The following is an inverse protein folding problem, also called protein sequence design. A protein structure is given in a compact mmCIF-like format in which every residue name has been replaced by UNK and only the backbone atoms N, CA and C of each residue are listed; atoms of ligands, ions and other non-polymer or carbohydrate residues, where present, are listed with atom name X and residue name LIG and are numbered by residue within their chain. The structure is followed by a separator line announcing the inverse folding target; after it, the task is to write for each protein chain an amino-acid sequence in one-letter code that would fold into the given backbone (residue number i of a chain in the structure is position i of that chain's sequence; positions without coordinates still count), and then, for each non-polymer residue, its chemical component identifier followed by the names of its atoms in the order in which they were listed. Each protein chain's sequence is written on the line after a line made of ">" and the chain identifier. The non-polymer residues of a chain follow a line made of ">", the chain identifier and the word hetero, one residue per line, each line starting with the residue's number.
data_IF_825691635621
#
_entry.id   IF_825691635621
#
_cell.length_a   1.000
_cell.length_b   1.000
_cell.length_c   1.000
_cell.angle_alpha   90.00
_cell.angle_beta   90.00
_cell.angle_gamma   90.00
#
_symmetry.space_group_name_H-M   'P 1'
#
loop_
_entity.id
_entity.type
_entity.pdbx_description
1 polymer ?
#
# COMPACT_ATOMS: atom_id res chain seq x y z
N UNK A 1 -0.18 4.49 14.77
CA UNK A 1 -0.40 5.87 14.04
C UNK A 1 -2.07 5.84 13.47
N UNK A 2 -2.26 4.85 13.37
CA UNK A 2 -3.87 4.35 12.68
C UNK A 2 -4.81 4.70 13.66
N UNK A 3 -5.81 5.00 13.33
CA UNK A 3 -6.88 5.00 14.57
C UNK A 3 -7.53 3.88 14.19
N UNK A 4 -7.81 2.91 13.77
CA UNK A 4 -8.56 2.02 13.75
C UNK A 4 -7.78 0.69 13.88
N UNK A 5 -8.46 -0.56 14.57
CA UNK A 5 -7.83 -1.65 14.88
C UNK A 5 -7.69 -2.84 13.83
N UNK A 6 -6.27 -2.58 12.49
CA UNK A 6 -6.04 -3.25 11.36
C UNK A 6 -6.29 -4.90 12.20
N UNK A 7 -5.27 -5.53 13.10
CA UNK A 7 -6.07 -6.34 13.19
C UNK A 7 -6.72 -7.57 13.13
N UNK A 8 -7.38 -6.36 14.45
CA UNK A 8 -8.98 -7.16 14.18
C UNK A 8 -10.03 -6.85 13.02
N UNK A 9 -9.90 -6.03 12.22
CA UNK A 9 -10.45 -5.67 10.90
C UNK A 9 -9.80 -7.18 9.86
N UNK A 10 -8.52 -7.52 9.76
CA UNK A 10 -8.06 -8.57 9.23
C UNK A 10 -8.84 -9.96 9.60
N UNK A 11 -9.10 -10.17 10.66
CA UNK A 11 -9.71 -11.17 11.48
C UNK A 11 -11.04 -11.69 10.52
N UNK A 12 -11.94 -10.23 10.80
CA UNK A 12 -13.24 -10.28 10.15
C UNK A 12 -12.95 -10.13 8.87
N UNK A 13 -12.42 -9.97 7.91
CA UNK A 13 -12.50 -9.39 6.96
C UNK A 13 -12.30 -10.56 5.77
N UNK A 14 -13.34 -10.82 5.04
CA UNK A 14 -13.54 -11.88 3.82
C UNK A 14 -12.53 -12.21 2.96
N UNK A 15 -11.73 -11.19 2.18
CA UNK A 15 -10.75 -10.48 1.71
C UNK A 15 -9.13 -10.87 2.04
N UNK A 16 -9.31 -10.79 3.05
CA UNK A 16 -7.80 -10.80 4.16
C UNK A 16 -7.44 -12.09 3.75
N UNK A 17 -6.08 -12.08 3.46
CA UNK A 17 -5.26 -13.58 3.00
C UNK A 17 -5.32 -14.16 4.22
N UNK A 18 -5.99 -15.58 3.86
CA UNK A 18 -6.09 -16.71 5.13
C UNK A 18 -5.29 -17.37 5.60
N UNK A 19 -4.14 -17.32 4.66
CA UNK A 19 -2.82 -17.91 4.57
C UNK A 19 -1.92 -16.90 5.84
N UNK A 20 -2.08 -16.13 5.43
CA UNK A 20 -0.99 -15.17 6.80
C UNK A 20 -1.08 -15.88 8.09
N UNK A 21 -0.09 -16.11 8.44
CA UNK A 21 0.23 -16.33 10.05
C UNK A 21 -0.29 -14.87 10.85
N UNK A 22 0.12 -15.10 11.81
CA UNK A 22 -0.70 -13.67 12.84
C UNK A 22 0.96 -13.27 12.99
N UNK A 23 2.05 -13.51 13.27
CA UNK A 23 3.09 -13.11 13.17
C UNK A 23 3.00 -11.81 11.34
N UNK A 24 3.28 -12.71 10.50
CA UNK A 24 3.13 -12.27 9.04
C UNK A 24 1.91 -11.35 9.01
N UNK A 25 0.85 -11.23 9.63
CA UNK A 25 0.13 -9.82 9.63
C UNK A 25 0.11 -8.84 10.31
N UNK A 26 1.06 -8.98 11.86
CA UNK A 26 1.71 -8.08 12.47
C UNK A 26 2.86 -7.13 11.95
N UNK A 27 3.52 -7.66 11.06
CA UNK A 27 4.57 -7.67 10.31
C UNK A 27 4.33 -7.01 9.74
N UNK A 28 3.26 -7.16 8.36
CA UNK A 28 2.74 -6.10 7.59
C UNK A 28 1.99 -4.87 8.17
N UNK A 29 1.30 -5.19 9.14
CA UNK A 29 1.05 -3.75 9.83
C UNK A 29 1.67 -2.65 10.10
N UNK A 30 3.41 -3.39 10.74
CA UNK A 30 4.32 -2.67 10.88
C UNK A 30 5.10 -1.82 9.94
N UNK A 31 5.05 -2.50 8.47
CA UNK A 31 5.64 -1.70 7.64
C UNK A 31 4.51 -0.92 6.45
N UNK A 32 3.16 -1.17 7.06
CA UNK A 32 2.39 0.03 6.15
C UNK A 32 2.33 0.96 7.13
N UNK A 33 2.22 1.12 8.60
CA UNK A 33 3.14 2.12 9.79
C UNK A 33 4.15 3.10 9.09
N UNK A 34 5.20 2.05 8.68
CA UNK A 34 6.52 3.06 8.10
C UNK A 34 6.24 3.21 7.01
N UNK A 35 5.13 2.90 5.74
CA UNK A 35 5.30 3.14 4.55
C UNK A 35 4.19 4.45 4.56
N UNK A 36 3.27 4.64 5.58
CA UNK A 36 2.70 5.86 5.96
C UNK A 36 3.55 7.24 6.49
N UNK A 37 4.54 6.48 7.33
CA UNK A 37 5.55 7.71 7.59
C UNK A 37 6.43 7.98 6.63
N UNK A 38 6.42 6.99 5.82
CA UNK A 38 7.62 7.61 4.49
C UNK A 38 6.91 8.34 3.61
N UNK A 39 5.85 7.88 3.28
CA UNK A 39 4.73 9.03 2.36
C UNK A 39 4.38 10.28 3.10
N UNK A 40 4.46 10.11 4.28
CA UNK A 40 4.03 11.70 5.51
C UNK A 40 5.91 12.88 5.14
N UNK A 41 6.81 12.14 5.15
CA UNK A 41 8.07 12.57 5.15
C UNK A 41 8.30 12.77 3.72
N UNK A 42 8.34 12.37 2.62
CA UNK A 42 8.33 12.71 1.02
C UNK A 42 6.70 12.41 0.60
N UNK A 43 6.22 13.65 1.01
CA UNK A 43 4.93 14.27 0.28
C UNK A 43 4.87 14.85 -1.13
N UNK A 44 6.04 15.46 -1.68
CA UNK A 44 6.29 15.55 -3.14
C UNK A 44 6.51 14.63 -4.05
N UNK A 45 6.76 13.31 -3.28
CA UNK A 45 7.33 11.86 -4.16
C UNK A 45 5.87 10.82 -4.68
N UNK A 46 5.85 10.52 -5.20
CA UNK A 46 5.08 9.07 -5.34
C UNK A 46 5.72 8.00 -4.68
N UNK A 47 4.87 7.23 -3.69
CA UNK A 47 5.34 6.26 -3.28
C UNK A 47 4.55 4.75 -3.45
N UNK A 48 4.92 3.42 -4.26
CA UNK A 48 4.78 2.35 -4.39
C UNK A 48 4.61 1.29 -3.43
N UNK A 49 3.92 0.83 -3.12
CA UNK A 49 3.97 -0.16 -1.82
C UNK A 49 4.21 -1.67 -2.31
N UNK A 50 4.59 -2.54 -1.46
CA UNK A 50 4.58 -3.83 -1.38
C UNK A 50 3.15 -4.70 -1.20
N UNK A 51 3.50 -6.13 -1.93
CA UNK A 51 2.02 -6.60 -1.60
C UNK A 51 1.39 -6.70 -0.18
N UNK A 52 2.40 -6.38 0.76
CA UNK A 52 1.92 -6.72 2.05
C UNK A 52 1.67 -5.54 2.71
N UNK A 53 2.10 -4.08 2.42
CA UNK A 53 1.65 -3.02 2.57
C UNK A 53 0.37 -3.26 1.92
N UNK A 54 0.42 -3.03 0.50
CA UNK A 54 -1.14 -2.73 -0.08
C UNK A 54 -1.71 -3.26 0.23
N UNK A 55 -1.68 -4.75 0.76
CA UNK A 55 -3.04 -5.29 1.74
C UNK A 55 -4.02 -4.71 2.62
N UNK A 56 -2.57 -4.04 3.69
CA UNK A 56 -2.87 -3.09 4.64
C UNK A 56 -3.61 -2.07 4.59
N UNK A 57 -3.55 -1.51 3.42
CA UNK A 57 -3.72 0.06 3.20
C UNK A 57 -5.58 -0.02 2.45
N UNK A 58 -5.63 -0.79 2.04
CA UNK A 58 -7.05 -1.53 1.77
C UNK A 58 -7.48 -1.66 2.53
N UNK A 59 -6.95 -2.43 3.35
CA UNK A 59 -7.85 -2.90 5.15
C UNK A 59 -8.29 -2.02 5.52
N UNK A 60 -7.69 -0.74 5.72
CA UNK A 60 -7.70 0.51 6.32
C UNK A 60 -8.75 1.50 5.29
N UNK A 61 -8.38 1.49 4.15
CA UNK A 61 -9.65 2.12 3.46
C UNK A 61 -10.82 1.31 3.35
N UNK A 62 -11.35 0.13 4.10
CA UNK A 62 -12.56 -0.18 4.56
C UNK A 62 -13.42 0.60 5.56
N UNK A 63 -12.19 1.30 6.27
CA UNK A 63 -12.86 2.20 7.76
C UNK A 63 -12.77 3.07 7.27
N UNK A 64 -13.38 4.33 6.28
CA UNK A 64 -13.48 5.17 5.72
C UNK A 64 -13.18 6.36 6.34
N UNK A 65 -14.23 6.10 7.47
CA UNK A 65 -13.98 8.21 8.41
C UNK A 65 -12.45 7.67 8.87
N UNK A 66 -12.14 6.46 9.70
CA UNK A 66 -11.03 6.65 10.22
C UNK A 66 -9.73 6.46 9.24
N UNK A 67 -9.96 6.25 8.21
CA UNK A 67 -8.89 6.34 6.62
C UNK A 67 -8.69 7.75 6.70
N UNK A 68 -10.17 8.46 6.53
CA UNK A 68 -9.87 10.18 6.57
C UNK A 68 -9.22 10.97 7.47
N UNK A 69 -9.72 10.51 8.66
CA UNK A 69 -9.08 11.23 9.72
C UNK A 69 -7.69 11.31 10.27
N UNK A 70 -7.41 10.06 9.69
CA UNK A 70 -5.66 9.52 9.81
C UNK A 70 -4.92 10.89 8.61
N UNK A 71 -5.78 10.44 7.06
CA UNK A 71 -4.88 10.92 6.10
C UNK A 71 -4.82 12.06 6.46
N UNK A 72 -6.05 13.13 7.07
CA UNK A 72 -6.24 14.63 7.04
C UNK A 72 -4.78 14.79 8.27
N UNK A 73 -4.37 13.81 9.43
CA UNK A 73 -4.13 14.46 10.27
C UNK A 73 -2.44 13.97 9.83
N UNK A 74 -2.39 12.81 8.87
CA UNK A 74 -0.93 12.55 8.43
C UNK A 74 0.01 13.62 7.37
N UNK A 75 -1.36 13.76 6.23
CA UNK A 75 -0.75 14.54 4.98
C UNK A 75 -1.32 15.68 4.78
N UNK A 76 -2.76 16.04 5.49
CA UNK A 76 -3.68 16.74 5.25
C UNK A 76 -4.25 16.68 4.09
N UNK A 77 -4.08 16.13 3.33
CA UNK A 77 -5.41 15.44 2.12
C UNK A 77 -5.43 13.90 2.31
N UNK A 78 -6.08 13.09 1.08
CA UNK A 78 -6.65 11.73 1.20
C UNK A 78 -5.41 11.15 0.75
N UNK A 79 -4.48 10.46 0.84
CA UNK A 79 -3.47 9.67 0.32
C UNK A 79 -4.31 8.94 -0.68
N UNK A 80 -4.37 9.48 -1.96
CA UNK A 80 -5.10 8.26 -3.17
C UNK A 80 -4.68 7.25 -3.77
N UNK A 81 -5.27 6.48 -3.96
CA UNK A 81 -4.94 4.98 -3.97
C UNK A 81 -5.44 5.08 -5.68
N UNK A 82 -4.51 4.47 -6.58
CA UNK A 82 -4.35 4.12 -7.95
C UNK A 82 -4.22 3.06 -8.50
N UNK A 83 -5.00 1.62 -8.10
CA UNK A 83 -5.38 0.71 -7.88
C UNK A 83 -5.04 0.45 -9.69
N UNK A 84 -5.37 0.96 -10.48
CA UNK A 84 -5.24 0.53 -11.50
C UNK A 84 -3.86 1.10 -12.77
N UNK A 85 -3.31 2.36 -11.90
CA UNK A 85 -1.89 2.34 -12.73
C UNK A 85 -1.10 1.33 -12.60
N UNK A 86 -0.79 1.01 -14.07
CA UNK A 86 0.77 -0.12 -14.51
C UNK A 86 -0.29 -1.13 -15.29
N UNK A 87 -1.64 -0.98 -15.19
CA UNK A 87 -2.51 -1.57 -16.13
C UNK A 87 -1.89 -1.71 -17.98
N UNK A 88 -1.87 -0.37 -18.18
CA UNK A 88 -1.41 0.45 -19.50
C UNK A 88 0.09 0.13 -19.83
N UNK A 89 0.59 -0.79 -20.69
CA UNK A 89 1.88 -0.72 -21.06
C UNK A 89 2.74 0.75 -21.05
N UNK A 90 2.40 1.92 -21.13
CA UNK A 90 2.81 2.61 -21.24
C UNK A 90 3.33 2.72 -19.76
N UNK A 91 2.63 2.82 -18.83
CA UNK A 91 2.59 3.22 -17.56
C UNK A 91 3.63 2.50 -16.80
N UNK A 92 4.05 0.96 -16.98
CA UNK A 92 4.90 0.17 -16.60
C UNK A 92 6.21 1.01 -16.01
N UNK A 93 6.76 1.45 -16.98
CA UNK A 93 8.05 2.13 -16.61
C UNK A 93 7.93 3.14 -15.62
N UNK A 94 7.41 3.57 -15.36
CA UNK A 94 7.08 4.80 -14.32
C UNK A 94 6.69 4.40 -13.08
N UNK A 95 5.87 3.20 -13.02
CA UNK A 95 5.37 2.24 -11.91
C UNK A 95 6.84 1.40 -11.35
N UNK A 96 7.72 1.26 -12.56
CA UNK A 96 8.75 0.53 -12.04
C UNK A 96 9.75 1.45 -11.19
N UNK A 97 10.03 2.93 -12.15
CA UNK A 97 11.04 3.55 -11.37
C UNK A 97 10.16 4.21 -10.05
N UNK A 98 9.39 4.57 -9.96
CA UNK A 98 8.28 4.77 -8.52
C UNK A 98 8.45 3.68 -7.42
N UNK A 99 8.64 2.66 -7.78
CA UNK A 99 9.16 1.25 -6.54
C UNK A 99 10.34 1.25 -6.22
N UNK A 100 11.20 1.13 -7.54
CA UNK A 100 12.48 1.43 -7.14
C UNK A 100 12.98 2.67 -6.30
N UNK A 101 12.54 3.88 -6.59
CA UNK A 101 12.45 5.04 -5.38
C UNK A 101 11.90 4.85 -4.53
N UNK A 102 10.79 4.29 -3.88
CA UNK A 102 9.96 3.87 -3.08
C UNK A 102 11.34 3.01 -2.15
N UNK A 103 11.82 1.53 -2.90
CA UNK A 103 12.50 1.28 -2.08
C UNK A 103 14.12 1.45 -1.44
N UNK A 104 14.75 2.81 -2.43
CA UNK A 104 16.08 3.74 -2.41
C UNK A 104 15.39 4.36 -0.61
N UNK A 105 13.86 5.27 -0.87
CA UNK A 105 13.71 5.83 0.71
C UNK A 105 13.84 5.00 1.94
N UNK A 106 12.77 3.95 1.16
CA UNK A 106 13.23 3.03 2.84
C UNK A 106 13.96 2.42 3.46
N UNK A 107 14.90 1.97 2.32
CA UNK A 107 16.01 1.58 2.96
C UNK A 107 17.24 2.71 3.42
N UNK A 108 17.10 4.06 2.93
CA UNK A 108 17.68 5.50 3.70
C UNK A 108 17.09 5.42 4.55
N UNK A 109 15.82 5.47 4.77
CA UNK A 109 14.91 5.57 5.99
C UNK A 109 15.01 4.36 7.53
N UNK A 110 15.19 3.05 7.06
CA UNK A 110 15.05 2.36 7.92
C UNK A 110 15.74 1.61 8.51
N UNK A 111 17.00 1.25 7.09
CA UNK A 111 18.55 0.59 6.81
C UNK A 111 18.05 -0.66 6.85
N UNK A 112 16.91 -1.22 6.27
CA UNK A 112 16.50 -2.43 5.94
C UNK A 112 15.72 -2.57 4.73
N UNK A 113 15.65 -3.74 3.98
CA UNK A 113 15.13 -4.05 2.72
C UNK A 113 13.94 -3.87 2.37
N UNK A 114 13.25 -3.35 1.50
CA UNK A 114 11.92 -2.91 1.57
C UNK A 114 10.90 -4.26 0.74
N UNK A 115 12.14 -5.09 0.03
CA UNK A 115 11.40 -6.43 -0.34
C UNK A 115 11.58 -7.39 0.74
N UNK A 116 10.66 -8.26 0.96
CA UNK A 116 10.95 -9.12 1.97
C UNK A 116 11.59 -10.67 1.40
N UNK A 117 12.03 -11.55 1.96
CA UNK A 117 12.63 -12.73 0.75
C UNK A 117 11.97 -13.75 0.88
N UNK A 118 10.64 -13.68 1.68
CA UNK A 118 9.42 -14.38 1.14
C UNK A 118 8.85 -13.60 0.33
N UNK A 119 8.97 -13.08 -0.59
CA UNK A 119 8.15 -12.22 -1.43
C UNK A 119 9.33 -12.29 -2.81
N UNK A 120 10.74 -12.42 -2.87
CA UNK A 120 11.47 -12.43 -3.79
C UNK A 120 11.17 -13.81 -5.02
N UNK A 121 10.29 -14.80 -4.67
CA UNK A 121 10.52 -16.05 -5.42
C UNK A 121 9.39 -15.95 -5.82
N UNK A 122 7.96 -14.94 -6.31
CA UNK A 122 7.62 -14.08 -7.00
C UNK A 122 6.60 -12.89 -7.09
N UNK A 123 7.32 -12.00 -6.42
CA UNK A 123 6.71 -10.61 -5.92
C UNK A 123 7.17 -9.55 -7.23
N UNK A 124 8.42 -9.89 -7.66
CA UNK A 124 8.56 -8.77 -8.40
C UNK A 124 8.37 -8.53 -9.65
N UNK A 125 7.60 -9.81 -9.90
CA UNK A 125 6.41 -9.88 -11.78
C UNK A 125 5.19 -10.46 -11.51
N UNK A 126 5.23 -10.57 -10.36
CA UNK A 126 3.28 -10.66 -9.83
C UNK A 126 2.85 -9.39 -9.18
N UNK A 127 3.51 -8.67 -8.92
CA UNK A 127 3.16 -7.64 -7.42
C UNK A 127 2.67 -6.22 -8.12
N UNK A 128 2.80 -6.49 -9.55
CA UNK A 128 2.66 -5.88 -10.88
C UNK A 128 1.51 -6.35 -11.37
N UNK A 129 1.06 -7.71 -11.73
CA UNK A 129 0.54 -8.49 -12.38
C UNK A 129 -0.83 -8.63 -11.69
N UNK A 130 -1.31 -9.28 -10.86
CA UNK A 130 -1.87 -9.63 -9.46
C UNK A 130 -2.78 -8.48 -9.02
N UNK A 131 -3.33 -7.30 -9.31
CA UNK A 131 -4.22 -6.29 -9.11
C UNK A 131 -5.35 -6.69 -9.77
N UNK A 132 -5.14 -7.43 -10.91
CA UNK A 132 -6.77 -8.67 -11.45
C UNK A 132 -7.53 -9.40 -11.04
N UNK A 133 -6.84 -9.47 -9.35
CA UNK A 133 -7.84 -10.52 -8.66
C UNK A 133 -8.41 -10.11 -7.50
N UNK A 134 -9.06 -9.02 -7.33
CA UNK A 134 -9.87 -8.89 -6.46
C UNK A 134 -10.97 -7.41 -6.31
N UNK A 135 -10.48 -6.49 -6.86
CA UNK A 135 -11.39 -5.28 -6.56
C UNK A 135 -12.26 -5.13 -8.05
N UNK A 136 -13.44 -5.42 -8.30
CA UNK A 136 -14.24 -4.85 -9.17
C UNK A 136 -14.70 -3.61 -8.65
N UNK A 137 -14.64 -2.58 -9.95
CA UNK A 137 -15.00 -1.25 -9.65
C UNK A 137 -13.60 -0.64 -9.34
N UNK A 138 -13.13 0.35 -9.99
CA UNK A 138 -12.51 1.54 -10.18
C UNK A 138 -12.97 2.63 -10.96
N UNK A 139 -13.02 3.83 -10.65
CA UNK A 139 -13.85 4.96 -11.14
C UNK A 139 -12.32 5.80 -11.73
N UNK A 140 -12.93 7.07 -12.17
CA UNK A 140 -12.74 8.47 -12.81
C UNK A 140 -12.31 8.85 -12.04
N UNK A 141 -11.72 9.96 -12.00
CA UNK A 141 -11.26 11.20 -11.99
C UNK A 141 -12.47 12.46 -11.40
N UNK A 142 -12.40 13.13 -10.21
CA UNK A 142 -13.77 14.35 -10.55
C UNK A 142 -13.02 15.09 -11.53
N UNK A 143 -13.50 15.94 -12.71
CA UNK A 143 -12.72 17.25 -12.62
C UNK A 143 -13.33 18.13 -11.92
N UNK A 144 -12.05 18.84 -11.40
CA UNK A 144 -11.82 20.45 -11.18
C UNK A 144 -12.91 21.36 -12.06
N UNK A 145 -13.70 22.32 -11.45
CA UNK A 145 -14.84 22.89 -11.70
C UNK A 145 -14.64 23.83 -12.92
#
# INVERSE_FOLDING_TARGET
>A
MISVDLLEAARRSETFPKEWSPERTKEALRRYEKFLQLAAKHRDVPVAPTRDIDVMWHLHMLSPRAYYEDCQRLFGAILDHDGGFGQEPSEIPLLKATFEKTAALWEAEYGEPYIVSAEAGDATVKCWHDCQSRCWHACKSAQAV
#
